data_IF_346936231262
#
_entry.id   IF_346936231262
#
_cell.length_a   1.000
_cell.length_b   1.000
_cell.length_c   1.000
_cell.angle_alpha   90.00
_cell.angle_beta   90.00
_cell.angle_gamma   90.00
#
_symmetry.space_group_name_H-M   'P 1'
#
loop_
_entity.id
_entity.type
_entity.pdbx_description
1 polymer ?
#
# COMPACT_ATOMS: atom_id res chain seq x y z
N UNK A 1 1.33 -10.25 -18.84
CA UNK A 1 1.56 -9.07 -18.03
C UNK A 1 1.41 -9.37 -16.37
N UNK A 2 2.52 -9.63 -15.62
CA UNK A 2 2.65 -9.99 -14.12
C UNK A 2 2.47 -9.08 -13.16
N UNK A 3 2.38 -8.33 -13.35
CA UNK A 3 2.36 -6.71 -12.59
C UNK A 3 0.97 -5.98 -12.58
N UNK A 4 0.13 -6.34 -12.13
CA UNK A 4 -1.28 -5.86 -12.37
C UNK A 4 -2.10 -4.85 -10.90
N UNK A 5 -2.31 -5.02 -10.17
CA UNK A 5 -2.78 -4.54 -9.24
C UNK A 5 -1.36 -3.81 -8.57
N UNK A 6 -1.83 -2.37 -7.91
CA UNK A 6 -0.94 -2.03 -7.36
C UNK A 6 0.93 -2.17 -7.80
N UNK A 7 0.98 -2.26 -8.81
CA UNK A 7 2.31 -2.55 -9.63
C UNK A 7 3.00 -4.00 -8.96
N UNK A 8 2.19 -4.74 -8.32
CA UNK A 8 2.71 -6.22 -7.42
C UNK A 8 2.72 -7.06 -8.04
N UNK A 9 3.44 -8.05 -8.27
CA UNK A 9 3.74 -9.27 -8.99
C UNK A 9 2.45 -10.18 -8.66
N UNK A 10 1.90 -11.08 -9.58
CA UNK A 10 0.68 -12.05 -9.36
C UNK A 10 1.27 -13.02 -9.29
N UNK A 11 0.88 -13.81 -8.53
CA UNK A 11 1.47 -14.97 -8.05
C UNK A 11 -0.04 -16.46 -9.14
N UNK A 12 0.10 -16.31 -9.96
CA UNK A 12 -0.28 -17.21 -10.77
C UNK A 12 -0.41 -18.80 -11.10
N UNK A 13 0.52 -19.13 -10.19
CA UNK A 13 0.50 -20.56 -10.26
C UNK A 13 0.13 -21.83 -9.68
N UNK A 14 -0.32 -22.63 -10.12
CA UNK A 14 -1.91 -23.62 -9.82
C UNK A 14 -1.10 -24.43 -8.55
N UNK A 15 -1.22 -24.24 -7.73
CA UNK A 15 -1.16 -25.20 -6.64
C UNK A 15 -2.50 -26.45 -6.57
N UNK A 16 -2.22 -27.51 -6.93
CA UNK A 16 -3.59 -28.74 -6.37
C UNK A 16 -4.73 -28.35 -7.40
N UNK A 17 -4.50 -28.20 -8.73
CA UNK A 17 -5.31 -27.54 -10.18
C UNK A 17 -5.72 -26.23 -9.50
N UNK A 18 -5.76 -25.17 -8.67
CA UNK A 18 -6.34 -23.95 -8.16
C UNK A 18 -4.93 -22.78 -8.81
N UNK A 19 -5.92 -21.96 -9.51
CA UNK A 19 -4.52 -21.06 -8.94
C UNK A 19 -4.24 -20.15 -7.32
N UNK A 20 -3.15 -19.61 -7.48
CA UNK A 20 -3.43 -19.02 -5.94
C UNK A 20 -4.43 -17.93 -6.33
N UNK A 21 -3.61 -17.37 -6.85
CA UNK A 21 -4.59 -15.74 -7.49
C UNK A 21 -3.82 -14.21 -6.79
N UNK A 22 -2.74 -15.00 -5.91
CA UNK A 22 -2.58 -13.91 -4.97
C UNK A 22 -1.40 -12.68 -5.22
N UNK A 23 -1.34 -12.07 -4.72
CA UNK A 23 -0.08 -10.67 -4.77
C UNK A 23 0.88 -10.80 -4.10
N UNK A 24 1.72 -10.50 -4.54
CA UNK A 24 3.14 -10.81 -3.31
C UNK A 24 3.42 -8.75 -3.38
N UNK A 25 3.50 -8.81 -2.00
CA UNK A 25 3.88 -7.24 -1.36
C UNK A 25 5.06 -7.12 -0.70
N UNK A 26 5.73 -8.54 -0.39
CA UNK A 26 7.20 -8.45 0.36
C UNK A 26 6.66 -9.55 1.49
N UNK A 27 6.01 -8.66 2.67
CA UNK A 27 5.96 -9.35 3.66
C UNK A 27 4.24 -10.14 4.11
N UNK A 28 3.85 -9.73 3.18
CA UNK A 28 2.27 -10.34 2.95
C UNK A 28 1.88 -10.61 1.55
N UNK A 29 0.91 -11.34 1.74
CA UNK A 29 0.20 -12.09 0.00
C UNK A 29 -1.03 -11.36 0.33
N UNK A 30 -1.45 -10.69 -0.83
CA UNK A 30 -2.91 -10.14 -1.24
C UNK A 30 -3.76 -11.23 -1.57
N UNK A 31 -5.03 -11.34 -0.88
CA UNK A 31 -6.21 -11.75 -2.15
C UNK A 31 -6.32 -10.75 -2.12
N UNK A 32 -6.98 -10.67 -3.57
CA UNK A 32 -7.86 -9.47 -4.76
C UNK A 32 -9.49 -9.89 -4.94
N UNK A 33 -9.60 -11.00 -4.65
CA UNK A 33 -10.95 -11.71 -4.84
C UNK A 33 -11.50 -11.20 -3.18
N UNK A 34 -11.02 -11.54 -1.80
CA UNK A 34 -11.68 -10.89 -0.52
C UNK A 34 -11.10 -9.65 -0.51
N UNK A 35 -10.62 -9.26 -0.79
CA UNK A 35 -10.00 -7.83 -0.32
C UNK A 35 -9.14 -7.94 0.98
N UNK A 36 -8.31 -8.76 1.10
CA UNK A 36 -8.02 -9.14 2.31
C UNK A 36 -6.39 -9.57 2.21
N UNK A 37 -5.71 -9.41 3.31
CA UNK A 37 -4.64 -10.38 3.18
C UNK A 37 -4.45 -11.68 3.63
N UNK A 38 -3.88 -12.35 2.87
CA UNK A 38 -3.65 -13.86 3.41
C UNK A 38 -2.91 -14.51 4.36
N UNK A 39 -2.13 -13.62 5.31
CA UNK A 39 -1.17 -13.39 6.34
C UNK A 39 -1.53 -12.46 7.06
N UNK A 40 -1.46 -13.09 8.50
CA UNK A 40 -1.79 -12.05 9.24
C UNK A 40 -0.52 -10.74 9.20
N UNK A 41 -1.01 -9.72 9.98
CA UNK A 41 -0.31 -8.65 9.94
C UNK A 41 1.14 -9.06 10.66
N UNK A 42 2.31 -8.58 10.71
CA UNK A 42 3.54 -9.22 11.78
C UNK A 42 3.04 -7.70 12.65
N UNK A 43 2.82 -6.31 12.15
CA UNK A 43 2.69 -5.20 13.18
C UNK A 43 1.61 -5.05 13.52
N UNK A 44 0.44 -5.83 13.22
CA UNK A 44 -1.18 -5.71 14.03
C UNK A 44 -1.78 -4.31 13.66
N UNK A 45 -1.41 -3.79 13.14
CA UNK A 45 -1.39 -1.92 12.80
C UNK A 45 -2.96 -2.04 13.22
N UNK A 46 -4.02 -2.63 12.57
CA UNK A 46 -5.54 -2.91 12.71
C UNK A 46 -5.73 -4.10 13.61
N UNK A 47 -7.21 -3.51 14.23
CA UNK A 47 -8.21 -4.62 15.24
C UNK A 47 -7.96 -5.75 13.91
N UNK A 48 -8.47 -5.58 12.82
CA UNK A 48 -8.12 -6.83 12.04
C UNK A 48 -6.89 -6.96 11.74
N UNK A 49 -6.34 -8.05 11.60
CA UNK A 49 -4.83 -8.56 11.43
C UNK A 49 -4.92 -8.96 10.11
N UNK A 50 -6.08 -8.90 8.91
CA UNK A 50 -6.63 -9.07 7.49
C UNK A 50 -6.70 -7.94 7.03
N UNK A 51 -7.06 -7.21 7.19
CA UNK A 51 -7.15 -5.66 6.80
C UNK A 51 -6.11 -5.32 6.31
N UNK A 52 -6.74 -5.09 4.62
CA UNK A 52 -6.30 -4.06 3.80
C UNK A 52 -6.82 -2.56 3.75
N UNK A 53 -5.40 -1.91 3.39
CA UNK A 53 -5.71 -0.02 3.45
C UNK A 53 -6.91 0.27 4.46
N UNK A 54 -6.71 -0.18 5.52
CA UNK A 54 -8.17 0.34 6.68
C UNK A 54 -9.52 0.67 5.62
N UNK A 55 -9.40 -0.27 4.86
CA UNK A 55 -10.98 -0.66 4.67
C UNK A 55 -11.23 0.31 3.14
N UNK A 56 -9.92 1.30 3.31
CA UNK A 56 -9.69 2.44 2.36
C UNK A 56 -8.80 2.13 0.99
N UNK A 57 -8.58 1.48 0.11
CA UNK A 57 -7.41 1.29 -0.72
C UNK A 57 -7.74 2.48 -1.71
N UNK A 58 -8.61 3.47 -1.62
CA UNK A 58 -8.81 4.75 -2.77
C UNK A 58 -7.64 5.71 -2.17
N UNK A 59 -7.33 5.72 -0.81
CA UNK A 59 -6.45 6.74 0.12
C UNK A 59 -5.49 5.75 0.28
N UNK A 60 -5.64 4.90 1.18
CA UNK A 60 -4.10 4.42 1.45
C UNK A 60 -3.77 3.12 0.40
N UNK A 61 -2.82 3.32 0.26
CA UNK A 61 -1.48 1.71 0.03
C UNK A 61 -0.75 1.37 0.67
N UNK A 62 -0.91 0.50 0.55
CA UNK A 62 0.76 -0.56 1.39
C UNK A 62 1.44 -0.70 0.70
N UNK A 63 2.64 -0.68 0.46
CA UNK A 63 3.96 -0.26 -0.37
C UNK A 63 4.46 -1.74 -0.15
N UNK A 64 4.48 -2.01 0.95
CA UNK A 64 5.30 -3.97 1.46
C UNK A 64 4.82 -4.40 2.25
N UNK A 65 3.81 -4.55 2.22
CA UNK A 65 2.63 -5.48 2.49
C UNK A 65 3.04 -5.01 4.18
N UNK A 66 3.47 -4.12 4.66
CA UNK A 66 3.75 -3.56 6.52
C UNK A 66 2.93 -2.54 6.84
N UNK A 67 3.35 -1.29 6.12
CA UNK A 67 2.75 0.35 6.68
C UNK A 67 1.90 0.41 5.46
N UNK A 68 0.80 1.17 5.93
CA UNK A 68 -0.41 2.01 4.84
C UNK A 68 0.67 3.25 4.72
N UNK A 69 0.46 3.72 3.43
CA UNK A 69 1.01 5.45 3.57
C UNK A 69 -0.21 6.06 2.62
N UNK A 70 -0.58 7.05 3.09
CA UNK A 70 -1.52 8.18 2.34
C UNK A 70 -1.29 8.31 1.17
N UNK A 71 -1.82 8.05 0.08
CA UNK A 71 -1.81 8.70 -1.38
C UNK A 71 -1.73 10.15 -1.31
N UNK A 72 -1.07 11.10 -1.61
CA UNK A 72 -1.20 12.25 -1.76
C UNK A 72 -1.11 12.68 -3.48
N UNK A 73 -2.04 12.73 -3.99
CA UNK A 73 -2.37 12.75 -5.59
C UNK A 73 -2.18 14.33 -5.67
N UNK A 74 -2.06 15.52 -5.07
CA UNK A 74 -1.24 16.83 -4.64
C UNK A 74 0.09 17.21 -4.25
N UNK A 75 0.51 18.07 -5.02
CA UNK A 75 1.91 18.45 -4.66
C UNK A 75 1.11 19.58 -3.31
N UNK A 76 2.25 18.92 -2.14
CA UNK A 76 2.35 19.66 -0.75
C UNK A 76 3.14 20.90 -1.03
N UNK A 77 2.87 22.04 -0.55
CA UNK A 77 3.52 22.90 0.02
C UNK A 77 3.79 23.39 1.00
N UNK A 78 4.80 22.61 1.74
CA UNK A 78 4.84 22.99 3.47
C UNK A 78 5.75 24.56 3.86
N UNK A 79 5.05 25.53 4.09
CA UNK A 79 5.79 26.30 4.48
C UNK A 79 5.67 26.56 6.08
N UNK A 80 7.68 26.80 6.51
CA UNK A 80 7.61 26.93 8.08
C UNK A 80 8.21 28.35 7.87
N UNK A 81 6.88 29.30 8.38
CA UNK A 81 7.96 30.74 8.54
C UNK A 81 8.14 31.10 9.89
N UNK A 82 9.37 31.54 9.73
CA UNK A 82 10.12 32.41 11.26
C UNK A 82 10.23 33.65 10.93
N UNK A 83 10.75 33.61 12.34
CA UNK A 83 11.21 35.81 12.34
C UNK A 83 12.18 35.73 11.08
N UNK A 84 12.97 35.17 11.01
CA UNK A 84 14.21 35.64 10.01
C UNK A 84 13.93 34.84 8.39
N UNK A 85 13.36 33.81 8.18
CA UNK A 85 13.27 33.26 7.01
C UNK A 85 12.05 32.69 6.63
N UNK A 86 11.27 32.44 5.73
CA UNK A 86 9.92 31.53 4.89
C UNK A 86 10.93 30.20 4.35
N UNK A 87 10.91 29.47 4.59
CA UNK A 87 11.48 27.71 3.91
C UNK A 87 9.83 27.29 3.02
N UNK A 88 10.17 27.31 2.23
CA UNK A 88 8.90 26.44 1.54
C UNK A 88 9.25 24.99 0.83
N UNK A 89 8.98 24.49 1.20
CA UNK A 89 9.51 23.06 0.77
C UNK A 89 7.95 22.63 -0.65
N UNK A 90 8.40 22.23 -1.11
CA UNK A 90 7.27 21.49 -2.27
C UNK A 90 7.48 19.96 -2.04
N UNK A 91 6.46 18.72 -2.14
CA UNK A 91 6.37 17.74 -2.12
C UNK A 91 6.06 17.33 -3.33
N UNK A 92 6.41 16.68 -4.14
CA UNK A 92 5.10 16.30 -5.67
C UNK A 92 4.94 15.05 -5.02
N UNK A 93 3.75 14.78 -5.79
CA UNK A 93 3.09 13.53 -5.85
C UNK A 93 4.09 12.54 -5.53
N UNK A 94 3.56 12.07 -4.30
CA UNK A 94 4.02 10.60 -3.92
C UNK A 94 3.36 9.32 -3.93
N UNK A 95 3.50 8.41 -4.76
CA UNK A 95 2.58 7.55 -5.19
C UNK A 95 2.96 5.85 -4.49
N UNK A 96 4.20 6.12 -3.45
CA UNK A 96 4.70 5.37 -2.91
C UNK A 96 5.66 3.67 -4.24
N UNK A 97 5.59 3.96 -4.81
CA UNK A 97 6.62 3.22 -5.64
C UNK A 97 7.99 2.56 -5.28
#
# INVERSE_FOLDING_TARGET
NRYLFSGKELQDQSLGGKLLGLYDFGSRFYDPTLGRWFNVDPKLEFVSPYGYCANNPVLYIDPNGEDIVLTISKEVTVTVATRLIDLKITVPDWTGA
#
